data_IF_530062996246
#
_entry.id   IF_530062996246
#
_cell.length_a   1.000
_cell.length_b   1.000
_cell.length_c   1.000
_cell.angle_alpha   90.00
_cell.angle_beta   90.00
_cell.angle_gamma   90.00
#
_symmetry.space_group_name_H-M   'P 1'
#
loop_
_entity.id
_entity.type
_entity.pdbx_description
1 polymer ?
#
# COMPACT_ATOMS: atom_id res chain seq x y z
N UNK A 1 2.25 35.27 18.95
CA UNK A 1 3.03 33.71 19.72
C UNK A 1 1.77 34.60 21.24
N UNK A 2 0.78 33.72 20.87
CA UNK A 2 0.18 34.00 22.35
C UNK A 2 0.93 34.07 23.73
N UNK A 3 0.53 35.12 24.85
CA UNK A 3 1.78 35.40 25.85
C UNK A 3 0.90 34.22 26.86
N UNK A 4 2.09 34.33 27.77
CA UNK A 4 2.06 33.17 28.71
C UNK A 4 0.84 33.45 30.03
N UNK A 5 0.58 34.54 29.76
CA UNK A 5 -0.76 35.13 30.55
C UNK A 5 -2.22 34.80 30.34
N UNK A 6 -2.10 34.90 28.48
CA UNK A 6 -3.57 34.63 28.09
C UNK A 6 -3.58 32.84 28.02
N UNK A 7 -2.67 32.20 27.97
CA UNK A 7 -2.16 30.78 27.90
C UNK A 7 -3.02 30.16 28.93
N UNK A 8 -2.35 30.89 30.44
CA UNK A 8 -2.51 30.39 31.55
C UNK A 8 -4.20 30.33 31.84
N UNK A 9 -4.62 31.70 31.58
CA UNK A 9 -6.17 32.11 31.70
C UNK A 9 -6.86 30.56 30.71
N UNK A 10 -6.27 30.72 29.41
CA UNK A 10 -7.04 29.55 28.75
C UNK A 10 -7.26 28.32 29.39
N UNK A 11 -6.30 27.82 29.40
CA UNK A 11 -6.05 26.50 30.63
C UNK A 11 -7.17 25.81 31.38
N UNK A 12 -7.14 27.63 32.36
CA UNK A 12 -8.09 27.14 33.61
C UNK A 12 -9.15 27.41 32.87
N UNK A 13 -10.05 28.26 32.18
CA UNK A 13 -11.12 28.28 31.50
C UNK A 13 -11.41 26.69 30.81
N UNK A 14 -10.42 26.34 30.47
CA UNK A 14 -10.92 24.37 29.96
C UNK A 14 -10.53 23.82 30.67
N UNK A 15 -10.00 23.93 32.16
CA UNK A 15 -10.61 23.02 33.16
C UNK A 15 -11.66 23.05 33.78
N UNK A 16 -11.95 24.38 33.74
CA UNK A 16 -13.46 24.66 34.77
C UNK A 16 -14.82 24.37 33.56
N UNK A 17 -14.46 24.11 32.43
CA UNK A 17 -15.49 23.61 31.27
C UNK A 17 -15.85 24.72 30.62
N UNK A 18 -15.45 26.27 30.95
CA UNK A 18 -15.91 27.61 30.50
C UNK A 18 -15.05 27.84 28.97
N UNK A 19 -14.20 26.72 28.85
CA UNK A 19 -14.00 26.52 27.22
C UNK A 19 -14.29 24.92 27.16
N UNK A 20 -14.74 24.64 26.03
CA UNK A 20 -14.92 22.92 25.60
C UNK A 20 -13.72 22.68 24.58
N UNK A 21 -12.89 23.50 23.90
CA UNK A 21 -12.23 23.25 22.86
C UNK A 21 -10.70 24.38 22.56
N UNK A 22 -9.78 23.90 22.21
CA UNK A 22 -8.85 24.50 22.43
C UNK A 22 -8.02 24.49 21.20
N UNK A 23 -7.55 25.56 20.29
CA UNK A 23 -7.47 25.15 19.14
C UNK A 23 -5.47 25.71 19.08
N UNK A 24 -4.83 24.77 18.72
CA UNK A 24 -3.20 25.14 18.74
C UNK A 24 -2.89 24.89 17.63
N UNK A 25 -1.55 25.75 17.39
CA UNK A 25 -0.65 25.25 15.93
C UNK A 25 0.61 25.06 16.69
N UNK A 26 1.22 23.82 16.56
CA UNK A 26 2.41 23.17 17.21
C UNK A 26 2.78 23.92 18.69
N UNK A 27 1.83 24.25 19.40
CA UNK A 27 2.45 25.17 20.55
C UNK A 27 1.46 24.17 21.70
N UNK A 28 0.87 23.28 21.72
CA UNK A 28 0.82 22.36 22.48
C UNK A 28 1.23 21.06 22.59
N UNK A 29 2.39 20.85 21.53
CA UNK A 29 3.25 19.71 21.83
C UNK A 29 3.89 19.41 22.62
N UNK A 30 4.08 20.36 24.19
CA UNK A 30 5.47 20.03 25.02
C UNK A 30 4.28 21.13 25.72
N UNK A 31 4.51 20.52 27.32
CA UNK A 31 4.57 21.12 28.42
C UNK A 31 2.89 21.38 28.78
N UNK A 32 2.24 21.10 27.93
CA UNK A 32 0.10 21.35 28.46
C UNK A 32 -0.21 19.73 29.19
N UNK A 33 -1.12 19.88 30.38
CA UNK A 33 -0.96 18.95 31.11
C UNK A 33 -2.70 19.41 31.22
N UNK A 34 -3.89 18.98 30.31
CA UNK A 34 -5.04 19.43 30.46
C UNK A 34 -5.69 18.24 30.08
N UNK A 35 -6.69 17.75 30.91
CA UNK A 35 -7.88 17.03 30.46
C UNK A 35 -8.76 16.85 29.44
N UNK A 36 -7.92 15.96 28.61
CA UNK A 36 -8.29 15.89 27.44
C UNK A 36 -8.81 14.68 27.13
N UNK A 37 -10.06 14.62 26.52
CA UNK A 37 -11.21 13.41 25.90
C UNK A 37 -11.24 13.62 24.36
N UNK A 38 -11.01 14.45 23.40
CA UNK A 38 -10.95 14.51 21.91
C UNK A 38 -9.77 15.14 21.77
N UNK A 39 -9.62 14.71 20.35
CA UNK A 39 -8.07 15.06 19.86
C UNK A 39 -8.63 15.67 18.45
N UNK A 40 -8.56 16.51 17.40
CA UNK A 40 -8.38 16.79 16.60
C UNK A 40 -7.31 16.76 15.42
N UNK A 41 -6.63 15.76 14.97
CA UNK A 41 -5.12 16.28 14.18
C UNK A 41 -6.11 17.10 12.43
N UNK A 42 -5.57 17.76 12.53
CA UNK A 42 -5.99 18.19 10.97
C UNK A 42 -4.87 18.78 10.53
N UNK A 43 -3.40 18.19 11.14
CA UNK A 43 -2.19 18.98 10.87
C UNK A 43 -1.12 17.50 10.00
N UNK A 44 -0.88 17.41 8.82
CA UNK A 44 -0.23 16.69 8.02
C UNK A 44 1.07 16.49 8.92
N UNK A 45 1.70 15.33 9.27
CA UNK A 45 2.87 15.18 9.93
C UNK A 45 3.70 13.79 8.94
N UNK A 46 5.38 14.19 8.65
CA UNK A 46 5.48 12.87 8.10
C UNK A 46 6.58 12.23 9.48
N UNK A 47 6.55 12.52 10.73
CA UNK A 47 7.27 12.64 11.93
C UNK A 47 6.07 11.70 12.92
N UNK A 48 6.90 10.58 13.01
CA UNK A 48 6.15 9.43 13.88
C UNK A 48 6.29 10.24 15.56
N UNK A 49 7.21 10.30 15.58
CA UNK A 49 7.56 10.97 17.22
C UNK A 49 6.36 12.25 17.50
N UNK A 50 6.40 12.96 16.41
CA UNK A 50 5.47 13.84 16.53
C UNK A 50 3.86 13.61 16.39
N UNK A 51 3.82 12.89 15.93
CA UNK A 51 2.18 12.07 15.47
C UNK A 51 1.72 11.60 17.24
N UNK A 52 2.92 10.71 18.12
CA UNK A 52 2.73 9.68 19.02
C UNK A 52 2.60 11.16 20.01
N UNK A 53 3.46 12.09 20.30
CA UNK A 53 3.38 13.45 21.23
C UNK A 53 2.01 14.37 20.93
N UNK A 54 1.30 14.54 19.76
CA UNK A 54 -0.01 15.07 19.76
C UNK A 54 -0.75 14.17 20.46
N UNK A 55 -0.73 12.93 20.03
CA UNK A 55 -2.20 12.04 20.38
C UNK A 55 -1.93 11.57 21.62
N UNK A 56 -0.71 11.07 22.10
CA UNK A 56 -0.32 10.94 23.51
C UNK A 56 -1.08 11.80 24.46
N UNK A 57 -1.09 13.07 24.42
CA UNK A 57 -1.86 13.86 25.09
C UNK A 57 -3.22 13.62 25.78
N UNK A 58 -4.17 13.34 24.57
CA UNK A 58 -5.30 12.52 25.12
C UNK A 58 -5.37 10.81 25.49
N UNK A 59 -3.95 10.25 25.62
CA UNK A 59 -3.82 8.65 26.18
C UNK A 59 -4.01 8.78 27.85
N UNK A 60 -3.52 10.00 27.92
CA UNK A 60 -3.24 9.73 29.70
C UNK A 60 -5.04 9.85 30.60
N UNK A 61 -4.57 8.90 31.92
CA UNK A 61 -5.79 9.02 32.52
C UNK A 61 -6.77 9.76 32.75
N UNK A 62 -7.66 10.49 32.88
CA UNK A 62 -8.16 12.12 33.16
C UNK A 62 -9.55 11.33 33.92
N UNK A 63 -9.68 11.91 34.83
CA UNK A 63 -10.95 11.48 36.07
C UNK A 63 -12.11 11.59 34.92
N UNK A 64 -13.37 10.89 34.85
CA UNK A 64 -14.36 11.03 34.41
C UNK A 64 -14.52 10.72 32.75
N UNK A 65 -13.33 10.45 32.24
CA UNK A 65 -13.56 9.99 30.42
C UNK A 65 -13.22 8.37 30.92
N UNK A 66 -13.72 7.10 29.81
CA UNK A 66 -13.03 6.51 30.10
C UNK A 66 -12.25 6.57 28.34
N UNK A 67 -12.74 7.22 27.61
CA UNK A 67 -12.18 6.88 26.47
C UNK A 67 -11.42 8.40 25.75
N UNK A 68 -10.70 7.99 24.69
CA UNK A 68 -10.53 9.69 23.61
C UNK A 68 -10.84 8.97 22.68
N UNK A 69 -11.55 10.22 22.05
CA UNK A 69 -11.37 9.78 20.67
C UNK A 69 -10.48 10.46 19.74
N UNK A 70 -10.15 9.89 19.26
CA UNK A 70 -9.04 10.76 17.81
C UNK A 70 -9.57 10.62 16.65
N UNK A 71 -9.78 12.50 15.92
CA UNK A 71 -10.14 12.53 14.48
C UNK A 71 -9.27 13.01 13.94
N UNK A 72 -8.55 12.22 12.54
CA UNK A 72 -7.42 12.34 12.24
C UNK A 72 -7.92 12.73 10.88
N UNK A 73 -8.11 14.56 10.50
CA UNK A 73 -8.62 14.60 9.15
C UNK A 73 -6.81 15.41 8.08
N UNK A 74 -5.69 14.64 8.75
CA UNK A 74 -4.76 14.79 7.63
C UNK A 74 -4.31 13.26 7.04
N UNK A 75 -5.09 12.12 7.84
CA UNK A 75 -4.87 11.00 7.37
C UNK A 75 -3.15 10.44 8.14
N UNK A 76 -3.03 10.98 9.41
CA UNK A 76 -1.29 10.06 9.69
C UNK A 76 -1.66 8.92 10.10
N UNK A 77 -2.36 8.52 10.85
CA UNK A 77 -2.64 7.25 11.27
C UNK A 77 -2.70 5.98 10.20
N UNK A 78 -3.30 6.54 9.23
CA UNK A 78 -3.44 6.21 7.71
C UNK A 78 -2.00 5.37 7.25
N UNK A 79 -1.24 6.49 7.57
CA UNK A 79 0.47 6.70 6.68
C UNK A 79 1.70 6.22 7.87
N UNK A 80 0.98 6.55 9.25
CA UNK A 80 2.12 6.04 10.44
C UNK A 80 1.80 4.86 11.06
N UNK A 81 0.35 4.48 11.18
CA UNK A 81 -0.04 3.46 12.08
C UNK A 81 -0.90 4.05 13.01
N UNK A 82 -1.66 3.18 13.62
CA UNK A 82 -2.45 3.75 15.16
C UNK A 82 -0.73 4.27 16.74
N UNK A 83 -1.80 5.10 17.46
CA UNK A 83 -0.55 5.27 18.36
C UNK A 83 -0.39 4.19 18.94
N UNK A 84 -1.10 3.68 19.44
CA UNK A 84 -1.36 2.20 20.44
C UNK A 84 -0.16 1.26 20.23
N UNK A 85 0.03 1.03 18.46
CA UNK A 85 0.88 0.11 18.39
C UNK A 85 2.15 0.53 17.72
N UNK A 86 2.71 1.65 17.66
CA UNK A 86 3.78 2.47 17.38
C UNK A 86 5.03 1.53 18.94
N UNK A 87 5.37 0.72 18.84
CA UNK A 87 6.74 0.50 20.28
C UNK A 87 8.34 1.21 19.51
N UNK A 88 8.79 1.16 20.49
CA UNK A 88 10.36 1.62 20.08
C UNK A 88 11.18 1.32 21.54
N UNK A 89 11.55 -0.32 21.10
CA UNK A 89 11.73 -0.94 22.35
C UNK A 89 13.74 -0.37 22.63
N UNK A 90 14.14 0.40 21.95
CA UNK A 90 15.30 1.07 22.16
C UNK A 90 15.64 2.31 21.93
N UNK A 91 16.28 3.06 22.26
CA UNK A 91 16.67 4.56 21.67
C UNK A 91 17.36 4.49 20.52
N UNK A 92 17.15 5.06 19.64
CA UNK A 92 18.23 5.50 18.42
C UNK A 92 19.20 6.14 18.94
N UNK A 93 20.59 5.41 19.15
CA UNK A 93 21.92 6.08 19.66
C UNK A 93 22.86 6.52 18.16
N UNK A 94 22.13 7.04 17.04
CA UNK A 94 22.95 7.08 15.90
C UNK A 94 23.19 8.20 15.97
N UNK A 95 24.70 8.49 15.53
CA UNK A 95 25.06 9.39 15.48
C UNK A 95 24.37 10.60 14.42
N UNK A 96 24.26 12.10 14.74
CA UNK A 96 23.80 13.17 13.76
C UNK A 96 24.56 12.89 12.27
N UNK A 97 24.02 12.01 11.47
CA UNK A 97 24.27 12.22 10.11
C UNK A 97 24.87 10.54 9.60
N UNK A 98 24.93 10.16 10.38
CA UNK A 98 24.96 8.60 10.10
C UNK A 98 23.87 8.34 9.51
N UNK A 99 24.21 7.10 8.85
CA UNK A 99 23.03 6.46 8.24
C UNK A 99 22.68 5.92 8.69
N UNK A 100 21.04 6.05 9.00
CA UNK A 100 20.11 5.15 9.56
C UNK A 100 19.80 4.15 9.28
N UNK A 101 19.85 2.68 10.18
CA UNK A 101 19.23 1.74 9.35
C UNK A 101 17.99 1.46 8.84
N UNK A 102 18.10 0.47 7.75
CA UNK A 102 16.35 0.76 7.37
C UNK A 102 15.82 0.35 8.31
N UNK A 103 14.21 1.10 8.47
CA UNK A 103 13.85 0.35 9.36
C UNK A 103 12.97 -0.89 9.21
N UNK A 104 12.85 -1.69 9.54
CA UNK A 104 12.02 -3.05 9.18
C UNK A 104 10.26 -2.49 8.34
N UNK A 105 10.50 -3.06 8.02
CA UNK A 105 9.25 -3.06 7.02
C UNK A 105 7.81 -2.86 8.29
N UNK A 106 6.72 -1.54 8.08
CA UNK A 106 6.00 -1.13 9.29
C UNK A 106 4.76 -2.63 9.29
N UNK A 107 4.53 -2.86 10.19
CA UNK A 107 3.48 -3.38 10.80
C UNK A 107 2.41 -3.14 9.81
N UNK A 108 0.95 -4.31 9.82
CA UNK A 108 0.07 -4.00 8.85
C UNK A 108 -0.97 -2.43 9.16
N UNK A 109 -0.52 -1.15 8.66
CA UNK A 109 -1.31 -0.09 9.14
C UNK A 109 -3.06 -0.34 8.46
N UNK A 110 -3.66 0.11 9.89
CA UNK A 110 -4.91 0.28 10.08
C UNK A 110 -5.81 0.81 8.80
N UNK A 111 -6.94 -0.23 8.35
CA UNK A 111 -7.83 0.90 7.29
C UNK A 111 -9.53 0.78 8.00
N UNK A 112 -9.96 1.83 7.68
CA UNK A 112 -10.84 2.16 7.47
C UNK A 112 -12.04 0.80 8.38
N UNK A 113 -13.33 1.19 8.86
CA UNK A 113 -14.33 0.00 8.82
C UNK A 113 -15.23 0.49 7.59
N UNK A 114 -15.50 -0.61 6.72
CA UNK A 114 -16.62 -0.48 5.85
C UNK A 114 -18.38 0.16 6.42
N UNK A 115 -18.59 -0.12 7.17
CA UNK A 115 -19.55 0.36 8.00
C UNK A 115 -19.89 1.60 9.47
N UNK A 116 -18.51 1.99 9.62
CA UNK A 116 -18.12 2.65 10.57
C UNK A 116 -16.74 3.37 10.12
N UNK A 117 -16.41 3.69 9.68
CA UNK A 117 -15.34 4.42 9.40
C UNK A 117 -13.92 4.71 10.46
N UNK A 118 -14.39 3.55 11.66
CA UNK A 118 -13.37 3.77 12.46
C UNK A 118 -12.05 2.90 12.03
N UNK A 119 -10.65 3.33 12.11
CA UNK A 119 -9.80 2.78 11.38
C UNK A 119 -9.28 1.74 13.30
N UNK A 120 -9.20 0.52 12.55
CA UNK A 120 -8.52 -0.92 12.95
C UNK A 120 -7.59 -1.80 12.22
N UNK A 121 -7.03 -2.02 12.82
CA UNK A 121 -6.02 -3.68 12.38
C UNK A 121 -7.40 -4.90 12.86
N UNK A 122 -7.04 -5.73 12.06
CA UNK A 122 -7.80 -6.81 12.40
C UNK A 122 -9.19 -7.12 11.42
N UNK A 123 -9.90 -8.96 11.53
CA UNK A 123 -11.09 -8.60 11.10
C UNK A 123 -12.39 -7.94 11.68
N UNK A 124 -12.23 -8.25 12.89
CA UNK A 124 -13.80 -7.66 13.61
C UNK A 124 -13.24 -6.13 14.17
N UNK A 125 -14.37 -5.19 13.89
CA UNK A 125 -13.95 -3.76 14.01
C UNK A 125 -14.25 -3.61 15.86
N UNK A 126 -13.59 -2.85 16.49
CA UNK A 126 -13.67 -2.41 17.82
C UNK A 126 -15.00 -2.06 17.90
N UNK A 127 -15.31 -0.58 17.15
CA UNK A 127 -16.20 -0.21 17.43
C UNK A 127 -17.73 -0.48 16.98
N UNK A 128 -17.92 -1.24 15.99
CA UNK A 128 -19.48 -1.26 15.52
C UNK A 128 -19.32 -3.40 15.05
N UNK A 129 -18.56 -3.46 15.55
CA UNK A 129 -18.53 -5.41 15.46
C UNK A 129 -18.53 -6.23 14.02
N UNK A 130 -18.49 -5.00 13.41
CA UNK A 130 -18.41 -5.25 11.49
C UNK A 130 -17.04 -6.49 11.50
N UNK A 131 -17.58 -7.33 11.02
CA UNK A 131 -16.58 -8.49 10.95
C UNK A 131 -16.43 -8.52 9.16
N UNK A 132 -14.91 -8.61 8.66
CA UNK A 132 -14.75 -8.71 7.31
C UNK A 132 -14.50 -10.12 6.70
N UNK A 133 -15.65 -10.64 5.82
CA UNK A 133 -15.29 -11.79 5.20
C UNK A 133 -14.27 -11.49 4.06
N UNK A 134 -13.65 -12.50 3.67
CA UNK A 134 -13.13 -12.43 2.44
C UNK A 134 -13.91 -13.31 1.34
N UNK A 135 -14.55 -12.18 0.52
CA UNK A 135 -15.24 -12.43 -0.68
C UNK A 135 -13.89 -13.67 -1.35
N UNK A 136 -14.76 -14.65 -1.08
CA UNK A 136 -14.38 -15.53 -1.94
C UNK A 136 -14.88 -15.27 -3.55
N UNK A 137 -13.85 -14.78 -4.36
CA UNK A 137 -14.15 -14.37 -5.80
C UNK A 137 -14.23 -15.54 -6.80
N UNK A 138 -14.20 -17.01 -6.11
CA UNK A 138 -13.95 -18.15 -7.47
C UNK A 138 -15.31 -18.86 -6.72
N UNK A 139 -15.99 -19.02 -8.31
CA UNK A 139 -16.88 -19.93 -8.33
C UNK A 139 -16.53 -21.64 -8.41
N UNK A 140 -16.81 -22.10 -7.04
CA UNK A 140 -16.40 -23.39 -7.04
C UNK A 140 -16.81 -24.18 -7.39
N UNK A 141 -16.37 -24.68 -9.03
CA UNK A 141 -16.93 -25.83 -9.84
C UNK A 141 -16.33 -27.41 -9.66
N UNK A 142 -17.57 -28.20 -9.24
CA UNK A 142 -16.71 -29.81 -9.29
C UNK A 142 -15.96 -30.14 -10.56
N UNK A 143 -14.75 -30.27 -10.07
CA UNK A 143 -14.01 -30.90 -10.84
C UNK A 143 -12.74 -31.89 -10.67
N UNK A 144 -12.01 -32.68 -10.93
CA UNK A 144 -10.95 -33.78 -10.36
C UNK A 144 -9.71 -32.71 -10.21
N UNK A 145 -9.80 -32.92 -9.16
CA UNK A 145 -8.08 -31.90 -8.90
C UNK A 145 -7.04 -33.05 -9.40
N UNK A 146 -5.96 -32.68 -10.66
CA UNK A 146 -5.11 -32.84 -11.18
C UNK A 146 -3.77 -31.76 -10.14
N UNK A 147 -2.77 -32.68 -9.47
CA UNK A 147 -1.50 -32.29 -9.22
C UNK A 147 -0.82 -31.62 -10.20
N UNK A 148 -0.99 -30.13 -9.95
CA UNK A 148 -0.17 -28.83 -10.96
C UNK A 148 1.24 -29.14 -10.31
N UNK A 149 1.51 -30.23 -10.75
CA UNK A 149 3.33 -30.38 -10.43
C UNK A 149 3.95 -29.10 -10.79
N UNK A 150 4.78 -28.56 -10.11
CA UNK A 150 5.29 -26.94 -10.53
C UNK A 150 6.39 -27.38 -11.86
N UNK A 151 6.33 -28.09 -12.11
CA UNK A 151 6.54 -28.17 -13.82
C UNK A 151 5.89 -27.74 -15.10
N UNK A 152 6.11 -26.58 -15.34
CA UNK A 152 5.48 -25.88 -16.35
C UNK A 152 5.19 -27.38 -17.50
N UNK A 153 4.01 -28.04 -17.89
CA UNK A 153 3.79 -29.34 -18.84
C UNK A 153 4.63 -28.58 -20.05
N UNK A 154 5.15 -28.89 -20.68
CA UNK A 154 5.50 -28.77 -21.83
C UNK A 154 4.46 -27.75 -23.29
N UNK A 155 4.78 -27.02 -23.52
CA UNK A 155 3.31 -26.41 -24.61
C UNK A 155 3.26 -27.92 -25.84
N UNK A 156 1.52 -27.80 -25.99
CA UNK A 156 1.26 -28.62 -26.88
C UNK A 156 1.97 -27.82 -27.89
N UNK A 157 1.46 -28.82 -29.33
CA UNK A 157 1.62 -28.27 -30.55
C UNK A 157 0.45 -27.22 -31.01
N UNK A 158 -0.85 -27.36 -29.68
CA UNK A 158 -2.26 -26.59 -30.43
C UNK A 158 -1.59 -25.08 -29.90
N UNK A 159 -1.24 -25.02 -28.83
CA UNK A 159 -0.60 -24.08 -27.30
C UNK A 159 0.33 -23.12 -28.89
N UNK A 160 1.44 -24.15 -29.27
CA UNK A 160 2.64 -23.48 -30.21
C UNK A 160 1.65 -22.67 -31.20
N UNK A 161 0.90 -23.57 -31.78
CA UNK A 161 0.40 -23.15 -33.19
C UNK A 161 -0.98 -21.73 -32.75
N UNK A 162 -1.97 -21.90 -31.86
CA UNK A 162 -2.56 -20.59 -30.97
C UNK A 162 -1.67 -19.30 -31.11
N UNK A 163 -0.50 -19.71 -30.05
CA UNK A 163 0.24 -18.33 -30.32
C UNK A 163 1.11 -18.00 -31.34
N UNK A 164 1.45 -18.79 -32.75
CA UNK A 164 1.74 -18.61 -33.79
C UNK A 164 0.48 -17.03 -34.83
N UNK A 165 -0.59 -17.80 -34.35
CA UNK A 165 -1.84 -17.36 -35.24
C UNK A 165 -2.00 -16.08 -34.66
N UNK A 166 -1.94 -15.61 -32.65
CA UNK A 166 -2.25 -14.73 -32.70
C UNK A 166 -0.60 -13.54 -33.05
N UNK A 167 0.23 -14.04 -32.81
CA UNK A 167 1.31 -13.42 -33.29
C UNK A 167 1.45 -12.95 -34.66
N UNK A 168 0.97 -13.77 -36.02
CA UNK A 168 0.58 -13.54 -37.17
C UNK A 168 -0.05 -12.56 -37.45
N UNK A 169 -1.43 -12.51 -36.27
CA UNK A 169 -2.41 -11.20 -36.45
C UNK A 169 -1.48 -10.08 -35.95
N UNK A 170 -0.53 -9.50 -34.97
CA UNK A 170 -0.35 -8.61 -34.78
C UNK A 170 0.98 -8.10 -35.48
N UNK A 171 0.94 -9.12 -36.26
CA UNK A 171 2.20 -8.59 -37.21
C UNK A 171 1.80 -8.43 -38.36
N UNK A 172 0.37 -8.30 -39.13
CA UNK A 172 -0.42 -7.50 -39.70
C UNK A 172 -0.79 -6.55 -38.93
N UNK A 173 -1.19 -6.66 -37.91
CA UNK A 173 -1.62 -5.04 -37.37
C UNK A 173 -0.67 -3.95 -37.49
N UNK A 174 0.98 -4.48 -36.53
CA UNK A 174 1.42 -3.89 -36.43
C UNK A 174 2.34 -3.55 -37.49
N UNK A 175 2.40 -3.89 -38.84
CA UNK A 175 3.75 -4.22 -39.89
C UNK A 175 4.79 -4.73 -39.20
N UNK A 176 5.20 -5.74 -38.53
CA UNK A 176 5.98 -6.40 -37.90
C UNK A 176 6.81 -6.62 -39.41
N UNK A 177 8.06 -6.86 -39.60
CA UNK A 177 8.84 -7.85 -39.58
C UNK A 177 8.30 -9.17 -39.62
N UNK A 178 8.93 -10.32 -40.37
CA UNK A 178 9.13 -11.63 -40.23
C UNK A 178 10.27 -12.39 -38.97
N UNK A 179 11.36 -11.51 -39.13
CA UNK A 179 12.47 -11.90 -38.56
C UNK A 179 11.81 -11.69 -36.79
N UNK A 180 11.03 -10.58 -36.64
CA UNK A 180 10.53 -9.94 -35.03
C UNK A 180 9.19 -10.74 -34.75
N UNK A 181 8.29 -11.73 -35.50
CA UNK A 181 7.16 -12.51 -35.70
C UNK A 181 7.90 -13.67 -34.73
N UNK A 182 9.45 -13.64 -35.78
CA UNK A 182 9.49 -15.03 -35.45
C UNK A 182 10.56 -15.52 -33.87
N UNK A 183 10.97 -14.35 -33.79
CA UNK A 183 12.21 -14.02 -32.57
C UNK A 183 10.87 -14.30 -31.31
N UNK A 184 9.67 -13.34 -31.29
CA UNK A 184 8.70 -13.08 -30.27
C UNK A 184 8.30 -15.07 -30.08
N UNK A 185 7.93 -15.43 -30.59
CA UNK A 185 7.25 -17.31 -30.78
C UNK A 185 8.90 -17.52 -30.57
N UNK A 186 10.60 -17.49 -30.89
CA UNK A 186 11.18 -18.42 -29.95
C UNK A 186 11.84 -18.04 -28.84
N UNK A 187 11.42 -17.25 -28.58
CA UNK A 187 11.72 -15.89 -26.94
C UNK A 187 10.54 -16.73 -26.32
N UNK A 188 9.35 -17.44 -26.45
CA UNK A 188 8.29 -17.98 -25.52
C UNK A 188 8.71 -19.49 -25.83
N UNK A 189 9.01 -20.63 -26.92
CA UNK A 189 8.61 -21.97 -27.04
C UNK A 189 9.92 -22.32 -27.17
N UNK A 190 11.38 -21.41 -27.21
CA UNK A 190 12.87 -21.91 -27.85
C UNK A 190 13.25 -22.49 -28.73
N UNK A 191 11.92 -22.45 -29.87
CA UNK A 191 11.98 -23.43 -31.15
C UNK A 191 11.09 -22.10 -32.42
N UNK A 192 11.82 -22.40 -33.49
CA UNK A 192 10.88 -21.88 -34.80
C UNK A 192 9.78 -22.32 -34.80
N UNK A 193 9.01 -21.24 -35.71
CA UNK A 193 7.88 -22.02 -36.08
C UNK A 193 7.89 -22.76 -37.60
N UNK A 194 8.07 -23.55 -37.42
CA UNK A 194 8.45 -24.87 -38.31
C UNK A 194 7.00 -25.41 -38.38
N UNK A 195 6.40 -25.33 -39.35
CA UNK A 195 5.44 -26.55 -40.14
C UNK A 195 4.07 -26.04 -39.55
N UNK A 196 4.05 -24.49 -38.72
CA UNK A 196 2.92 -24.13 -38.39
C UNK A 196 2.12 -23.50 -38.96
N UNK A 197 0.76 -23.20 -39.58
CA UNK A 197 -0.11 -22.06 -40.06
C UNK A 197 -0.10 -20.99 -39.99
N UNK A 198 -0.07 -20.23 -41.08
CA UNK A 198 -0.04 -18.64 -41.00
C UNK A 198 -1.24 -17.93 -40.99
N UNK A 199 -2.18 -18.82 -39.98
CA UNK A 199 -3.86 -18.34 -40.06
C UNK A 199 -3.61 -16.97 -39.19
N UNK A 200 -4.33 -15.86 -39.03
CA UNK A 200 -3.85 -14.86 -38.24
C UNK A 200 -5.09 -14.91 -37.36
N UNK A 201 -5.40 -14.81 -35.74
CA UNK A 201 -6.14 -15.02 -34.88
C UNK A 201 -5.82 -13.89 -34.02
N UNK A 202 -6.81 -13.42 -33.85
CA UNK A 202 -7.24 -12.27 -32.79
C UNK A 202 -6.77 -12.79 -30.88
N UNK A 203 -5.62 -11.99 -30.59
CA UNK A 203 -4.74 -12.02 -29.58
C UNK A 203 -5.78 -11.86 -28.21
N UNK A 204 -5.33 -12.97 -27.22
CA UNK A 204 -6.07 -13.16 -25.77
C UNK A 204 -4.99 -11.89 -24.38
N UNK A 205 -5.72 -11.42 -23.87
CA UNK A 205 -5.02 -10.88 -22.92
C UNK A 205 -3.49 -11.19 -22.24
N UNK A 206 -3.83 -12.72 -22.13
CA UNK A 206 -2.02 -13.60 -21.46
C UNK A 206 -1.00 -12.98 -22.79
N UNK A 207 -1.67 -12.87 -24.38
CA UNK A 207 -0.50 -12.50 -25.17
C UNK A 207 0.04 -11.32 -25.29
N UNK A 208 -0.93 -10.52 -24.75
CA UNK A 208 -0.42 -8.86 -25.20
C UNK A 208 0.45 -8.46 -23.68
N UNK A 209 -0.13 -9.38 -22.46
CA UNK A 209 0.82 -8.96 -21.36
C UNK A 209 2.38 -9.37 -21.21
N UNK A 210 2.42 -10.92 -22.32
CA UNK A 210 3.49 -11.20 -22.79
C UNK A 210 4.63 -10.53 -23.41
N UNK A 211 3.58 -9.92 -24.63
CA UNK A 211 4.18 -9.19 -25.69
C UNK A 211 5.12 -8.13 -25.05
N UNK A 212 4.19 -7.45 -24.20
CA UNK A 212 4.59 -6.06 -23.35
C UNK A 212 5.70 -6.25 -22.40
N UNK A 213 5.51 -7.33 -21.58
CA UNK A 213 6.76 -8.08 -20.88
C UNK A 213 8.28 -8.11 -21.70
N UNK A 214 8.05 -8.31 -22.81
CA UNK A 214 9.57 -8.63 -24.04
C UNK A 214 9.55 -7.70 -24.29
N UNK A 215 9.01 -6.26 -25.00
CA UNK A 215 9.38 -5.21 -25.22
C UNK A 215 9.55 -4.16 -23.96
N UNK A 216 9.60 -4.40 -23.14
CA UNK A 216 9.77 -3.91 -21.46
C UNK A 216 11.16 -4.02 -21.21
N UNK A 217 11.28 -5.53 -21.37
CA UNK A 217 12.67 -6.40 -21.19
C UNK A 217 13.82 -5.90 -22.04
N UNK A 218 13.15 -5.60 -23.62
CA UNK A 218 14.32 -5.08 -24.82
C UNK A 218 14.84 -3.63 -24.57
N UNK A 219 14.05 -3.23 -24.11
CA UNK A 219 14.17 -1.14 -23.74
C UNK A 219 15.18 -1.22 -22.71
N UNK A 220 14.81 -1.96 -21.76
CA UNK A 220 15.82 -2.09 -20.36
C UNK A 220 17.24 -2.47 -20.51
N UNK A 221 17.11 -3.56 -21.33
CA UNK A 221 18.54 -4.12 -22.00
C UNK A 221 19.34 -2.57 -22.94
N UNK A 222 18.63 -2.09 -23.72
CA UNK A 222 19.01 -1.07 -24.26
C UNK A 222 19.73 0.31 -23.79
N UNK A 223 18.60 0.23 -22.31
CA UNK A 223 19.31 1.35 -21.49
C UNK A 223 20.48 1.05 -20.65
N UNK A 224 20.77 -0.25 -20.39
CA UNK A 224 21.78 -0.59 -19.38
C UNK A 224 23.29 -1.08 -20.42
N UNK A 225 23.03 -1.33 -21.64
CA UNK A 225 24.30 -0.94 -22.88
C UNK A 225 24.50 0.17 -22.38
N UNK A 226 23.84 1.17 -22.88
CA UNK A 226 23.70 2.59 -22.68
C UNK A 226 24.35 3.71 -21.88
N UNK A 227 24.30 2.93 -20.73
CA UNK A 227 24.86 2.95 -19.21
C UNK A 227 26.28 2.59 -19.28
N UNK A 228 26.77 1.35 -19.95
CA UNK A 228 28.05 0.35 -19.68
C UNK A 228 29.35 1.63 -21.09
N UNK A 229 28.39 1.49 -21.74
CA UNK A 229 29.55 2.25 -22.92
C UNK A 229 29.68 3.85 -22.22
#
# INVERSE_FOLDING_TARGET
>A
MTDAVERRRLNQLFREGGVKVICSVRTMTTGVDLPVSCIIDAAPTRSEILHIQKIGRGLRVNPGTEDCLILDHAGNSLRLGLVTDIHHDRLDTTERGARKERKPKPEKLPRPCPRCDALHVGQICPGCGFERSPLANVDATDGTLVEVTGRKQPATMEDKQLFWSMTKWLQHERSWSDGRASNLYRDRFGVWPRGLRATPQRPDQAFFNYEKSRRIAWAKSKTAESRRA
#
